data_IF_297755248315
#
_entry.id   IF_297755248315
#
_cell.length_a   1.000
_cell.length_b   1.000
_cell.length_c   1.000
_cell.angle_alpha   90.00
_cell.angle_beta   90.00
_cell.angle_gamma   90.00
#
_symmetry.space_group_name_H-M   'P 1'
#
loop_
_entity.id
_entity.type
_entity.pdbx_description
1 polymer ?
#
# COMPACT_ATOMS: atom_id res chain seq x y z
N UNK A 1 -68.64 23.72 15.78
CA UNK A 1 -66.92 23.65 16.44
C UNK A 1 -66.57 22.69 16.00
N UNK A 2 -65.70 23.04 14.58
CA UNK A 2 -64.46 22.03 14.41
C UNK A 2 -63.30 22.29 14.81
N UNK A 3 -62.62 21.24 15.87
CA UNK A 3 -60.98 21.32 15.26
C UNK A 3 -60.40 19.97 15.12
N UNK A 4 -59.88 19.71 14.07
CA UNK A 4 -58.91 18.19 14.16
C UNK A 4 -57.88 17.80 14.90
N UNK A 5 -57.90 17.23 15.51
CA UNK A 5 -56.35 16.53 16.16
C UNK A 5 -55.80 15.91 14.71
N UNK A 6 -55.15 16.60 14.51
CA UNK A 6 -53.76 16.04 13.35
C UNK A 6 -52.08 16.61 13.85
N UNK A 7 -51.45 16.04 13.92
CA UNK A 7 -49.66 16.05 13.63
C UNK A 7 -48.98 16.48 15.02
N UNK A 8 -48.93 15.71 15.75
CA UNK A 8 -47.99 15.22 16.42
C UNK A 8 -46.79 14.73 16.61
N UNK A 9 -46.78 13.64 16.17
CA UNK A 9 -46.01 12.40 15.63
C UNK A 9 -45.02 12.33 14.49
N UNK A 10 -44.88 13.40 13.65
CA UNK A 10 -43.84 13.64 12.67
C UNK A 10 -42.61 14.10 13.22
N UNK A 11 -42.20 14.53 14.24
CA UNK A 11 -41.29 15.69 14.69
C UNK A 11 -40.14 14.75 15.26
N UNK A 12 -40.61 13.30 15.99
CA UNK A 12 -40.42 12.62 17.15
C UNK A 12 -39.53 11.30 15.95
N UNK A 13 -40.33 11.16 14.81
CA UNK A 13 -39.62 10.41 13.90
C UNK A 13 -38.70 10.46 13.56
N UNK A 14 -38.41 11.63 13.04
CA UNK A 14 -37.21 12.32 12.32
C UNK A 14 -36.39 12.71 12.90
N UNK A 15 -36.55 13.15 14.15
CA UNK A 15 -35.25 12.69 15.70
C UNK A 15 -34.55 11.57 15.68
N UNK A 16 -35.50 10.86 15.84
CA UNK A 16 -35.07 9.32 15.91
C UNK A 16 -34.44 8.83 14.35
N UNK A 17 -34.97 9.27 13.42
CA UNK A 17 -33.94 8.83 12.53
C UNK A 17 -32.71 9.34 11.85
N UNK A 18 -32.59 10.63 12.36
CA UNK A 18 -31.04 11.58 12.66
C UNK A 18 -30.33 10.85 13.24
N UNK A 19 -31.10 10.21 14.51
CA UNK A 19 -29.92 9.72 15.40
C UNK A 19 -29.47 8.30 14.79
N UNK A 20 -30.23 7.71 14.14
CA UNK A 20 -29.88 6.19 13.63
C UNK A 20 -28.99 6.32 12.25
N UNK A 21 -29.11 7.34 11.47
CA UNK A 21 -28.21 7.85 10.71
C UNK A 21 -26.79 8.01 10.93
N UNK A 22 -26.61 8.18 12.14
CA UNK A 22 -25.23 8.24 12.67
C UNK A 22 -24.71 6.69 12.91
N UNK A 23 -24.23 6.23 12.02
CA UNK A 23 -23.71 4.65 12.43
C UNK A 23 -22.21 5.16 12.56
N UNK A 24 -21.27 4.01 13.62
CA UNK A 24 -20.09 4.47 13.55
C UNK A 24 -20.09 4.62 12.12
N UNK A 25 -19.24 5.45 11.47
CA UNK A 25 -18.18 5.31 10.55
C UNK A 25 -17.43 4.40 10.35
N UNK A 26 -17.14 2.79 9.11
CA UNK A 26 -16.87 1.94 9.56
C UNK A 26 -15.38 2.61 9.05
N UNK A 27 -14.33 2.85 9.58
CA UNK A 27 -12.92 3.06 9.62
C UNK A 27 -12.50 2.30 8.43
N UNK A 28 -12.37 2.90 7.27
CA UNK A 28 -12.42 2.09 5.92
C UNK A 28 -10.76 1.46 6.02
N UNK A 29 -10.43 0.34 5.50
CA UNK A 29 -9.02 0.43 5.00
C UNK A 29 -8.67 1.58 4.28
N UNK A 30 -7.38 2.40 4.78
CA UNK A 30 -6.92 3.21 4.13
C UNK A 30 -5.48 3.30 4.76
N UNK A 31 -4.91 4.73 3.59
CA UNK A 31 -3.50 5.00 4.19
C UNK A 31 -3.09 6.16 4.40
N UNK A 32 -2.78 6.50 5.21
CA UNK A 32 -2.42 7.74 6.14
C UNK A 32 -0.71 8.61 5.82
N UNK A 33 -0.75 8.80 4.77
CA UNK A 33 0.73 9.87 4.58
C UNK A 33 0.38 11.04 4.65
N UNK A 34 1.04 10.89 6.41
CA UNK A 34 1.00 12.38 6.96
C UNK A 34 0.05 13.45 6.79
N UNK A 35 -0.47 14.14 6.24
CA UNK A 35 -1.56 14.89 5.91
C UNK A 35 -2.73 13.94 4.80
N UNK A 36 -1.71 13.48 4.18
CA UNK A 36 -2.74 12.66 3.08
C UNK A 36 -3.25 11.42 3.21
N UNK A 37 -4.82 11.13 2.90
CA UNK A 37 -5.65 9.94 3.30
C UNK A 37 -5.90 9.40 1.90
N UNK A 38 -5.76 8.64 2.26
CA UNK A 38 -6.25 7.27 0.28
C UNK A 38 -6.77 6.11 1.28
N UNK A 39 -8.28 6.49 0.73
CA UNK A 39 -9.92 5.69 1.00
C UNK A 39 -9.36 4.53 -0.14
N UNK A 40 -10.24 3.72 -0.35
CA UNK A 40 -10.79 2.70 -1.47
C UNK A 40 -9.41 1.63 -1.98
N UNK A 41 -8.52 1.94 -1.38
CA UNK A 41 -7.37 0.63 -1.76
C UNK A 41 -7.01 0.07 -1.19
N UNK A 42 -7.10 -1.60 -1.19
CA UNK A 42 -6.56 -2.25 -0.28
C UNK A 42 -5.86 -3.34 -0.57
N UNK A 43 -4.54 -2.82 0.66
CA UNK A 43 -3.44 -3.62 0.51
C UNK A 43 -3.42 -4.79 -0.24
N UNK A 44 -3.86 -5.34 0.43
CA UNK A 44 -3.88 -6.99 0.24
C UNK A 44 -3.88 -7.50 -0.78
N UNK A 45 -4.94 -6.56 -2.01
CA UNK A 45 -4.71 -6.28 -3.20
C UNK A 45 -3.81 -6.22 -4.06
N UNK A 46 -3.17 -4.92 -3.95
CA UNK A 46 -1.72 -4.26 -3.78
C UNK A 46 -0.88 -5.92 -4.30
N UNK A 47 -0.88 -6.32 -2.83
CA UNK A 47 0.64 -7.53 -2.68
C UNK A 47 -0.15 -8.63 -3.23
N UNK A 48 -1.55 -9.17 -3.43
CA UNK A 48 -1.93 -10.60 -4.59
C UNK A 48 -1.51 -10.13 -5.86
N UNK A 49 -1.51 -8.53 -6.53
CA UNK A 49 -1.36 -8.50 -7.50
C UNK A 49 0.35 -8.50 -7.74
N UNK A 50 1.03 -8.07 -6.82
CA UNK A 50 2.27 -7.69 -7.20
C UNK A 50 2.79 -9.60 -6.69
N UNK A 51 2.34 -10.63 -6.27
CA UNK A 51 2.69 -11.58 -5.49
C UNK A 51 2.85 -12.58 -7.17
N UNK A 52 1.66 -11.81 -7.57
CA UNK A 52 1.37 -13.02 -8.88
C UNK A 52 2.41 -13.14 -10.18
N UNK A 53 3.06 -11.75 -10.16
CA UNK A 53 4.07 -11.53 -11.36
C UNK A 53 5.93 -11.82 -10.67
N UNK A 54 5.66 -11.49 -9.23
CA UNK A 54 7.31 -11.43 -8.96
C UNK A 54 7.97 -12.25 -9.23
N UNK A 55 8.04 -13.37 -9.15
CA UNK A 55 9.09 -14.43 -9.55
C UNK A 55 9.21 -14.22 -11.17
N UNK A 56 8.35 -13.82 -12.31
CA UNK A 56 8.24 -13.85 -13.47
C UNK A 56 9.26 -12.13 -13.52
N UNK A 57 8.89 -11.36 -12.88
CA UNK A 57 9.78 -9.76 -13.16
C UNK A 57 10.95 -9.87 -12.34
N UNK A 58 11.24 -10.41 -10.93
CA UNK A 58 12.17 -10.77 -10.35
C UNK A 58 13.39 -11.98 -11.33
N UNK A 59 13.29 -12.79 -12.06
CA UNK A 59 13.93 -13.58 -12.67
C UNK A 59 14.60 -12.76 -14.15
N UNK A 60 14.00 -11.74 -14.13
CA UNK A 60 14.17 -10.83 -15.33
C UNK A 60 15.07 -9.83 -14.74
N UNK A 61 15.39 -9.51 -14.13
CA UNK A 61 16.69 -8.54 -13.37
C UNK A 61 17.55 -9.14 -12.92
N UNK A 62 18.92 -9.00 -14.08
CA UNK A 62 20.19 -9.19 -13.69
C UNK A 62 20.83 -8.85 -13.41
N UNK A 63 20.35 -7.70 -12.63
CA UNK A 63 21.24 -6.62 -11.81
C UNK A 63 21.29 -6.57 -10.13
N UNK A 64 21.90 -7.93 -9.93
CA UNK A 64 21.47 -8.38 -8.53
C UNK A 64 22.51 -7.05 -7.28
N UNK A 65 23.46 -6.18 -7.60
CA UNK A 65 24.29 -5.46 -7.02
C UNK A 65 23.79 -4.38 -6.49
N UNK A 66 22.47 -3.97 -6.98
CA UNK A 66 21.97 -2.42 -7.07
C UNK A 66 20.38 -2.71 -6.60
N UNK A 67 20.22 -2.00 -5.43
CA UNK A 67 18.96 -1.74 -5.39
C UNK A 67 18.50 -0.20 -5.82
N UNK A 68 17.40 -0.12 -5.80
CA UNK A 68 16.88 1.56 -6.45
C UNK A 68 16.43 2.23 -5.05
N UNK A 69 15.48 1.65 -3.96
CA UNK A 69 14.39 2.34 -2.95
C UNK A 69 15.33 1.91 -2.22
N UNK A 70 16.68 2.23 -1.86
CA UNK A 70 17.59 1.83 -1.05
C UNK A 70 16.82 3.08 0.61
N UNK A 71 17.66 2.26 1.81
CA UNK A 71 17.07 2.92 2.80
C UNK A 71 17.02 4.29 2.73
N UNK A 72 18.32 5.06 2.19
CA UNK A 72 18.42 6.33 2.55
C UNK A 72 17.17 7.18 1.52
N UNK A 73 16.39 6.44 0.42
CA UNK A 73 15.00 6.89 -0.53
C UNK A 73 14.29 6.61 0.87
N UNK A 74 13.66 5.64 1.64
CA UNK A 74 12.61 5.38 1.95
C UNK A 74 12.29 5.56 3.71
N UNK A 75 13.97 4.87 4.35
CA UNK A 75 14.12 4.54 5.80
C UNK A 75 14.04 6.54 6.43
N UNK A 76 13.65 6.71 7.80
CA UNK A 76 13.84 7.48 8.50
C UNK A 76 12.80 8.78 7.96
N UNK A 77 12.07 8.24 6.36
CA UNK A 77 10.83 9.70 5.89
C UNK A 77 10.15 9.81 6.91
N UNK A 78 9.94 10.99 6.99
CA UNK A 78 8.65 11.67 8.40
C UNK A 78 7.62 11.30 7.68
N UNK A 79 6.68 10.79 8.74
CA UNK A 79 5.27 11.30 7.82
C UNK A 79 4.92 12.34 7.71
N UNK A 80 5.37 13.28 8.08
CA UNK A 80 4.74 14.75 6.76
C UNK A 80 5.59 14.62 5.45
N UNK A 81 6.57 14.08 5.33
CA UNK A 81 7.75 13.62 4.29
C UNK A 81 6.65 12.92 3.58
N UNK A 82 5.85 11.75 3.97
CA UNK A 82 5.57 10.29 3.34
C UNK A 82 4.49 10.79 1.87
N UNK A 83 3.88 12.09 2.19
CA UNK A 83 2.90 11.93 1.10
C UNK A 83 3.37 12.42 -0.16
N UNK A 84 4.70 13.67 0.16
CA UNK A 84 5.37 14.13 -1.16
C UNK A 84 6.21 12.74 -2.05
N UNK A 85 6.60 11.88 -0.60
CA UNK A 85 7.95 11.13 -1.35
C UNK A 85 7.00 9.87 -1.73
N UNK A 86 5.55 9.27 -1.45
CA UNK A 86 4.99 8.59 -1.97
C UNK A 86 4.51 8.96 -3.42
N UNK A 87 3.59 10.44 -3.40
CA UNK A 87 3.03 11.09 -4.54
C UNK A 87 4.54 10.77 -5.84
N UNK A 88 5.74 11.29 -5.38
CA UNK A 88 6.67 11.27 -6.42
C UNK A 88 7.36 9.93 -6.94
N UNK A 89 7.25 9.14 -6.26
CA UNK A 89 7.62 7.55 -6.89
C UNK A 89 6.10 7.00 -7.24
N UNK A 90 5.39 7.05 -6.88
CA UNK A 90 3.89 6.61 -7.61
C UNK A 90 3.84 6.69 -8.94
N UNK A 91 3.92 8.78 -9.11
CA UNK A 91 3.92 8.94 -10.42
C UNK A 91 5.34 8.49 -11.38
N UNK A 92 5.94 8.36 -10.94
CA UNK A 92 7.42 8.05 -11.42
C UNK A 92 7.53 6.99 -12.00
N UNK A 93 6.73 5.99 -11.26
CA UNK A 93 6.47 4.13 -11.85
C UNK A 93 5.15 4.37 -12.74
N UNK A 94 4.23 4.53 -12.68
CA UNK A 94 3.06 5.39 -13.60
C UNK A 94 3.70 5.60 -14.95
N UNK A 95 4.20 6.86 -14.85
CA UNK A 95 4.47 7.75 -16.20
C UNK A 95 5.88 6.82 -16.74
N UNK A 96 6.81 6.15 -15.89
CA UNK A 96 8.51 5.62 -16.31
C UNK A 96 8.05 3.84 -16.53
N UNK A 97 8.12 3.35 -15.38
CA UNK A 97 8.20 2.17 -15.07
C UNK A 97 6.89 1.21 -15.82
N UNK A 98 5.77 1.48 -15.46
CA UNK A 98 4.77 0.66 -16.10
C UNK A 98 4.25 1.18 -17.59
N UNK A 99 4.41 1.99 -17.85
CA UNK A 99 4.18 2.97 -19.41
C UNK A 99 5.61 1.70 -20.11
N UNK A 100 6.71 1.61 -19.62
CA UNK A 100 7.72 1.17 -20.51
C UNK A 100 8.09 -0.23 -20.14
N UNK A 101 7.02 -0.92 -19.31
CA UNK A 101 7.17 -2.40 -18.69
C UNK A 101 5.95 -3.48 -19.32
N UNK A 102 4.75 -2.02 -19.92
CA UNK A 102 3.50 -3.22 -20.65
C UNK A 102 4.17 -4.13 -21.74
N UNK A 103 4.60 -3.58 -22.44
CA UNK A 103 5.04 -4.88 -23.50
C UNK A 103 5.78 -5.99 -23.20
N UNK A 104 6.68 -6.19 -22.26
CA UNK A 104 6.82 -6.87 -21.82
C UNK A 104 5.55 -7.96 -20.21
N UNK A 105 5.31 -7.24 -19.65
CA UNK A 105 3.53 -7.67 -19.31
C UNK A 105 2.64 -8.70 -19.80
N UNK A 106 2.90 -8.11 -21.35
CA UNK A 106 2.23 -8.98 -22.43
C UNK A 106 2.66 -10.61 -22.98
N UNK A 107 3.94 -10.61 -23.12
CA UNK A 107 4.74 -10.90 -23.30
C UNK A 107 4.79 -12.39 -22.35
N UNK A 108 5.28 -11.96 -21.18
CA UNK A 108 4.65 -12.86 -20.15
C UNK A 108 3.66 -13.02 -19.30
N UNK A 109 2.64 -12.93 -20.16
CA UNK A 109 1.31 -12.83 -19.57
C UNK A 109 0.82 -12.74 -18.25
N UNK A 110 1.18 -11.53 -18.02
CA UNK A 110 1.05 -10.93 -16.70
C UNK A 110 0.14 -9.53 -16.59
N UNK A 111 -0.25 -9.39 -17.78
CA UNK A 111 -0.92 -8.37 -18.07
C UNK A 111 -2.11 -8.14 -17.09
N UNK A 112 -3.00 -8.89 -16.69
CA UNK A 112 -3.98 -9.01 -15.91
C UNK A 112 -3.40 -8.43 -14.29
N UNK A 113 -2.46 -8.74 -13.74
CA UNK A 113 -2.27 -8.34 -12.26
C UNK A 113 -1.75 -6.84 -12.13
N UNK A 114 -0.71 -7.21 -13.63
CA UNK A 114 -0.18 -5.20 -13.99
C UNK A 114 -1.08 -4.56 -14.19
N UNK A 115 -1.78 -4.71 -14.76
CA UNK A 115 -3.54 -3.08 -14.38
C UNK A 115 -4.03 -3.45 -13.32
N UNK A 116 -3.88 -4.42 -12.68
CA UNK A 116 -4.77 -4.01 -11.19
C UNK A 116 -3.65 -3.77 -10.24
N UNK A 117 -2.71 -3.55 -10.05
CA UNK A 117 -1.57 -2.90 -9.93
C UNK A 117 -1.36 -1.50 -10.27
N UNK A 118 -1.27 -1.23 -11.36
CA UNK A 118 -1.08 0.11 -12.24
C UNK A 118 -2.40 1.06 -11.87
N UNK A 119 -4.05 0.50 -12.14
CA UNK A 119 -4.97 0.88 -11.41
C UNK A 119 -5.46 1.39 -9.93
N UNK A 120 -4.91 0.55 -9.01
CA UNK A 120 -4.49 0.84 -7.84
C UNK A 120 -3.83 2.35 -7.41
N UNK A 121 -2.76 2.13 -7.98
CA UNK A 121 -1.87 3.24 -8.24
C UNK A 121 -2.28 4.44 -8.59
N UNK A 122 -3.11 4.50 -9.47
CA UNK A 122 -4.05 5.67 -10.11
C UNK A 122 -4.44 6.28 -9.16
N UNK A 123 -5.52 5.74 -8.58
CA UNK A 123 -6.42 5.77 -7.67
C UNK A 123 -5.49 6.24 -6.22
N UNK A 124 -4.12 5.85 -5.49
CA UNK A 124 -3.71 6.27 -4.53
C UNK A 124 -3.29 8.05 -5.34
N UNK A 125 -2.88 8.06 -6.10
CA UNK A 125 -2.05 9.35 -6.57
C UNK A 125 -2.78 10.09 -6.77
N UNK A 126 -4.50 10.10 -7.19
CA UNK A 126 -5.01 10.90 -7.49
C UNK A 126 -5.63 11.26 -6.30
N UNK A 127 -5.75 10.59 -4.91
CA UNK A 127 -6.05 10.96 -3.34
C UNK A 127 -4.12 11.65 -2.72
N UNK A 128 -3.41 11.29 -3.52
CA UNK A 128 -2.12 12.21 -3.01
C UNK A 128 -2.34 13.71 -3.28
N UNK A 129 -3.09 14.88 -2.77
CA UNK A 129 -2.86 15.98 -3.30
C UNK A 129 -2.29 16.30 -2.19
N UNK A 130 -1.11 16.71 -1.88
CA UNK A 130 -0.28 17.72 -0.85
C UNK A 130 -1.04 19.15 -0.56
N UNK A 131 -0.96 19.58 0.26
CA UNK A 131 -1.34 20.92 0.72
C UNK A 131 -0.63 22.23 -0.08
N UNK A 132 -0.86 22.83 -0.75
CA UNK A 132 0.29 24.07 -1.40
C UNK A 132 0.51 24.76 -0.11
N UNK A 133 -0.70 24.33 1.20
CA UNK A 133 0.37 25.31 2.65
C UNK A 133 0.90 24.83 3.21
N UNK A 134 1.25 23.38 3.25
CA UNK A 134 2.90 22.62 3.45
C UNK A 134 4.34 23.41 3.50
N UNK A 135 4.56 23.16 4.49
CA UNK A 135 6.26 23.80 4.71
C UNK A 135 7.15 23.66 3.30
N UNK A 136 7.79 24.37 2.43
CA UNK A 136 8.89 24.44 1.50
C UNK A 136 9.42 23.05 1.76
N UNK A 137 10.42 23.14 3.13
CA UNK A 137 11.33 22.45 3.67
C UNK A 137 10.83 20.94 3.57
N UNK A 138 9.25 20.65 4.11
CA UNK A 138 9.16 19.05 3.99
C UNK A 138 9.19 18.55 2.49
N UNK A 139 8.88 19.18 1.13
CA UNK A 139 8.63 19.46 -0.17
C UNK A 139 10.17 19.35 -0.46
N UNK A 140 10.98 19.61 -0.16
CA UNK A 140 11.91 20.05 -0.85
C UNK A 140 13.02 18.35 -0.29
N UNK A 141 12.33 18.30 1.17
CA UNK A 141 13.61 17.19 1.34
C UNK A 141 13.15 16.15 0.98
N UNK A 142 11.26 15.62 0.82
CA UNK A 142 11.20 14.27 0.02
C UNK A 142 11.72 14.64 -1.43
N UNK A 143 11.61 15.46 -2.03
CA UNK A 143 12.23 16.04 -3.38
C UNK A 143 13.75 15.08 -3.49
N UNK A 144 14.42 15.52 -2.41
CA UNK A 144 15.99 15.35 -2.55
C UNK A 144 16.35 13.62 -2.13
N UNK A 145 15.22 13.01 -1.31
CA UNK A 145 14.73 10.96 -1.23
C UNK A 145 14.77 11.10 -2.46
N UNK A 146 14.10 11.41 -3.56
CA UNK A 146 13.26 11.26 -4.44
C UNK A 146 14.32 11.00 -6.02
N UNK A 147 15.26 11.87 -5.82
CA UNK A 147 16.39 12.17 -6.68
C UNK A 147 17.19 11.36 -6.36
N UNK A 148 17.75 10.63 -5.02
CA UNK A 148 18.90 9.52 -5.04
C UNK A 148 18.20 8.24 -5.50
N UNK A 149 16.68 8.06 -5.27
CA UNK A 149 15.87 6.89 -6.56
C UNK A 149 16.46 7.14 -7.78
N UNK A 150 15.81 8.53 -8.64
CA UNK A 150 16.15 8.41 -9.70
C UNK A 150 17.84 8.90 -9.75
N UNK A 151 18.33 9.05 -9.62
CA UNK A 151 19.93 9.13 -9.99
C UNK A 151 20.30 7.64 -10.10
N UNK A 152 19.55 6.76 -9.15
CA UNK A 152 20.50 5.02 -9.52
C UNK A 152 19.80 4.71 -10.66
N UNK A 153 18.44 4.71 -10.49
CA UNK A 153 17.52 4.60 -11.71
C UNK A 153 18.41 4.28 -13.37
N UNK A 154 19.18 6.01 -13.14
CA UNK A 154 19.62 6.89 -14.10
C UNK A 154 20.63 5.96 -14.80
N UNK A 155 21.24 5.68 -13.44
CA UNK A 155 23.24 5.11 -14.03
C UNK A 155 23.04 3.45 -14.34
N UNK A 156 21.55 2.89 -14.57
CA UNK A 156 21.22 1.44 -15.10
C UNK A 156 21.09 1.78 -16.69
N UNK A 157 21.01 0.51 -17.42
CA UNK A 157 20.45 0.55 -18.84
C UNK A 157 19.02 0.83 -18.79
N UNK A 158 18.29 1.38 -19.81
CA UNK A 158 16.55 1.97 -19.93
C UNK A 158 15.92 0.82 -19.41
N UNK A 159 16.04 -0.60 -20.10
CA UNK A 159 15.59 -1.25 -19.85
C UNK A 159 15.52 -2.49 -18.39
N UNK A 160 16.99 -2.47 -17.87
CA UNK A 160 17.22 -3.41 -17.04
C UNK A 160 16.53 -2.05 -15.40
N UNK A 161 16.77 -0.89 -15.96
CA UNK A 161 16.31 0.02 -15.03
C UNK A 161 14.65 0.02 -14.71
N UNK A 162 13.91 -0.03 -15.66
CA UNK A 162 12.74 -0.43 -15.53
C UNK A 162 12.81 -2.05 -15.27
N UNK A 163 13.13 -2.86 -15.32
CA UNK A 163 12.41 -4.34 -15.13
C UNK A 163 13.45 -4.38 -13.57
N UNK A 164 14.55 -3.57 -12.91
CA UNK A 164 14.93 -3.52 -11.86
C UNK A 164 14.10 -2.64 -11.09
N UNK A 165 13.25 -1.42 -10.95
CA UNK A 165 12.03 -0.65 -10.78
C UNK A 165 10.65 -1.42 -10.34
N UNK A 166 10.31 -2.24 -12.08
CA UNK A 166 9.20 -2.88 -11.66
C UNK A 166 9.57 -4.20 -10.13
N UNK A 167 10.57 -4.63 -10.27
CA UNK A 167 10.95 -6.30 -9.30
C UNK A 167 11.04 -5.23 -8.34
N UNK A 168 11.31 -4.51 -7.44
CA UNK A 168 11.77 -3.78 -6.29
C UNK A 168 10.13 -3.20 -5.61
N UNK A 169 9.35 -3.49 -6.58
CA UNK A 169 7.61 -3.20 -5.91
C UNK A 169 7.45 -3.35 -4.51
N UNK A 170 7.61 -4.75 -3.87
CA UNK A 170 7.62 -5.54 -3.06
C UNK A 170 8.14 -4.47 -1.90
N UNK A 171 9.56 -3.58 -2.31
CA UNK A 171 10.09 -2.85 -1.17
C UNK A 171 9.38 -1.49 -1.11
N UNK A 172 8.67 -1.02 -2.03
CA UNK A 172 7.40 -0.21 -2.21
C UNK A 172 6.34 -0.53 -1.01
N UNK A 173 6.06 -1.50 -1.36
CA UNK A 173 4.74 -2.11 -0.99
C UNK A 173 4.99 -2.12 0.83
N UNK A 174 6.10 -3.20 1.19
CA UNK A 174 6.43 -3.20 2.56
C UNK A 174 6.68 -1.60 2.97
N UNK A 175 7.21 -1.28 2.43
CA UNK A 175 7.24 0.59 3.00
C UNK A 175 6.13 1.48 2.92
N UNK A 176 5.02 1.13 1.79
CA UNK A 176 3.69 1.64 2.16
C UNK A 176 2.75 1.34 3.50
N UNK A 177 3.37 -0.13 3.53
CA UNK A 177 2.26 -0.36 4.73
C UNK A 177 2.13 0.15 6.27
N UNK A 178 3.38 0.82 6.18
CA UNK A 178 3.89 1.11 7.50
C UNK A 178 2.91 2.32 7.98
N UNK A 179 2.11 3.00 6.64
CA UNK A 179 0.98 3.62 6.21
C UNK A 179 -0.62 3.39 6.60
N UNK A 180 -0.57 2.23 6.80
CA UNK A 180 -1.88 1.48 6.63
C UNK A 180 -2.49 1.56 7.76
N UNK A 181 -3.80 1.73 7.82
CA UNK A 181 -4.87 1.97 9.14
C UNK A 181 -5.42 0.67 8.58
N UNK A 182 -5.31 -0.59 9.40
CA UNK A 182 -6.78 -1.19 9.68
C UNK A 182 -7.90 -0.66 10.69
N UNK A 183 -8.64 -0.25 10.03
CA UNK A 183 -10.49 -0.45 11.46
C UNK A 183 -10.06 -1.08 12.34
N UNK A 184 -10.11 -1.12 13.62
CA UNK A 184 -9.95 -2.18 14.55
C UNK A 184 -11.25 -3.06 14.28
N UNK A 185 -10.78 -4.05 14.07
CA UNK A 185 -11.63 -5.58 13.64
C UNK A 185 -11.13 -6.52 13.03
N UNK A 186 -9.40 -6.04 12.43
CA UNK A 186 -9.11 -7.59 11.78
C UNK A 186 -7.76 -7.77 12.56
N UNK A 187 -7.52 -8.27 13.64
CA UNK A 187 -5.85 -8.79 13.87
C UNK A 187 -6.29 -10.37 14.16
N UNK A 188 -6.23 -11.36 13.69
CA UNK A 188 -5.97 -12.65 13.61
C UNK A 188 -5.27 -13.20 11.94
N UNK A 189 -4.25 -13.05 11.73
CA UNK A 189 -4.28 -13.68 10.53
C UNK A 189 -2.85 -15.17 11.13
N UNK A 190 -3.59 -16.63 10.66
CA UNK A 190 -3.04 -17.21 11.65
C UNK A 190 -1.37 -17.36 11.09
N UNK A 191 -0.41 -17.75 12.27
CA UNK A 191 1.25 -18.00 11.97
C UNK A 191 0.91 -19.11 11.73
N UNK A 192 2.12 -20.30 10.85
CA UNK A 192 1.82 -21.19 10.64
C UNK A 192 2.67 -22.25 11.72
N UNK A 193 2.09 -22.78 12.51
CA UNK A 193 2.20 -23.77 13.54
C UNK A 193 3.75 -24.28 13.44
N UNK A 194 4.30 -24.24 14.44
CA UNK A 194 5.84 -25.45 14.36
C UNK A 194 5.40 -26.71 14.76
N UNK A 195 5.18 -27.40 14.66
CA UNK A 195 4.49 -28.92 15.34
C UNK A 195 5.74 -29.45 15.35
N UNK A 196 6.43 -29.35 16.55
CA UNK A 196 7.35 -30.51 17.19
C UNK A 196 7.19 -31.20 17.71
N UNK A 197 6.85 -32.36 17.81
CA UNK A 197 6.33 -33.00 18.88
C UNK A 197 7.37 -33.95 19.47
N UNK A 198 7.54 -33.59 21.27
CA UNK A 198 8.13 -33.29 22.10
C UNK A 198 7.82 -35.09 22.17
N UNK A 199 8.85 -35.82 21.98
CA UNK A 199 8.79 -36.98 22.36
C UNK A 199 9.26 -37.68 23.68
N UNK A 200 8.82 -37.52 24.32
CA UNK A 200 9.48 -37.88 25.70
C UNK A 200 9.80 -39.20 26.15
N UNK A 201 10.96 -39.99 26.08
CA UNK A 201 10.87 -41.01 26.45
C UNK A 201 11.15 -41.39 27.64
N UNK A 202 10.06 -41.84 28.29
CA UNK A 202 10.13 -42.31 30.02
C UNK A 202 10.66 -44.42 29.70
N UNK A 203 11.88 -44.55 30.05
CA UNK A 203 12.41 -45.82 30.17
C UNK A 203 12.83 -46.38 31.48
N UNK A 204 11.86 -47.22 32.25
CA UNK A 204 12.91 -47.46 33.53
C UNK A 204 12.64 -48.83 33.73
N UNK A 205 13.28 -49.85 33.83
CA UNK A 205 13.28 -50.89 33.99
C UNK A 205 14.36 -52.13 33.79
N UNK A 206 15.47 -52.76 34.97
CA UNK A 206 15.71 -53.88 34.85
C UNK A 206 16.76 -54.60 33.88
N UNK A 207 18.00 -55.11 34.31
CA UNK A 207 18.38 -56.00 35.30
C UNK A 207 18.90 -57.14 34.79
N UNK A 208 20.37 -57.54 35.03
CA UNK A 208 21.13 -58.73 35.62
C UNK A 208 22.55 -58.33 35.83
#
# INVERSE_FOLDING_TARGET
MGSPVRMAALPCLSLILLFWSQGPGVRGQEFQFGPCQVEGVVLQELWEAFQAMKDIVQAQDSITGVQLLRKEVLQNASEAESCYLIHALLEFYLNTVFKNYRDKAVEFRILKSFSTLANNFIVIVSKLQPSEKEMFSISESAHRRFLLFQRAFKQLDREAAVTKAFGEVDILLTWMENFYQMGHGAREFPTPGNNRRSITGSGHGAGD
#
